data_IF_721042756777
#
_entry.id   IF_721042756777
#
_cell.length_a   1.000
_cell.length_b   1.000
_cell.length_c   1.000
_cell.angle_alpha   90.00
_cell.angle_beta   90.00
_cell.angle_gamma   90.00
#
_symmetry.space_group_name_H-M   'P 1'
#
loop_
_entity.id
_entity.type
_entity.pdbx_description
1 polymer ?
#
# COMPACT_ATOMS: atom_id res chain seq x y z
N UNK A 1 35.24 -19.32 36.18
CA UNK A 1 35.72 -19.88 34.62
C UNK A 1 34.23 -20.81 34.47
N UNK A 2 33.26 -20.56 33.57
CA UNK A 2 32.82 -20.82 32.37
C UNK A 2 32.95 -20.55 31.16
N UNK A 3 32.79 -21.01 29.91
CA UNK A 3 33.00 -21.08 28.65
C UNK A 3 32.20 -19.63 28.09
N UNK A 4 32.43 -18.82 26.85
CA UNK A 4 31.54 -18.48 26.15
C UNK A 4 31.32 -18.69 24.99
N UNK A 5 30.31 -19.58 25.05
CA UNK A 5 29.98 -20.04 23.51
C UNK A 5 28.81 -20.35 23.25
N UNK A 6 27.48 -19.42 23.69
CA UNK A 6 26.18 -19.23 23.23
C UNK A 6 25.78 -18.33 22.19
N UNK A 7 26.37 -17.96 21.13
CA UNK A 7 25.58 -16.68 20.40
C UNK A 7 24.53 -17.22 19.89
N UNK A 8 23.49 -16.31 20.19
CA UNK A 8 21.65 -16.50 19.59
C UNK A 8 22.44 -16.36 18.11
N UNK A 9 21.74 -17.28 17.22
CA UNK A 9 21.49 -17.15 16.28
C UNK A 9 20.15 -15.97 16.22
N UNK A 10 20.11 -15.01 16.00
CA UNK A 10 19.16 -13.78 15.60
C UNK A 10 18.35 -14.68 14.02
N UNK A 11 17.73 -14.87 13.99
CA UNK A 11 16.78 -15.49 12.41
C UNK A 11 16.53 -14.47 12.39
N UNK A 12 16.82 -13.70 10.63
CA UNK A 12 15.93 -13.41 10.04
C UNK A 12 14.34 -13.89 9.44
N UNK A 13 13.97 -13.00 9.97
CA UNK A 13 11.78 -13.52 9.31
C UNK A 13 12.01 -13.22 8.52
N UNK A 14 12.89 -14.32 7.33
CA UNK A 14 11.33 -15.06 6.50
C UNK A 14 10.55 -15.52 6.64
N UNK A 15 9.30 -14.66 6.70
CA UNK A 15 8.13 -15.39 6.85
C UNK A 15 7.85 -15.98 6.39
N UNK A 16 8.15 -17.44 6.09
CA UNK A 16 7.20 -18.35 5.54
C UNK A 16 5.09 -17.93 5.98
N UNK A 17 4.78 -17.76 5.10
CA UNK A 17 3.02 -17.65 5.60
C UNK A 17 2.58 -18.03 6.38
N UNK A 18 2.50 -17.33 7.56
CA UNK A 18 1.39 -17.59 8.66
C UNK A 18 0.11 -18.27 7.94
N UNK A 19 -0.37 -19.62 8.51
CA UNK A 19 -1.34 -20.35 8.09
C UNK A 19 -2.71 -19.46 8.18
N UNK A 20 -2.79 -18.24 8.62
CA UNK A 20 -3.72 -17.24 8.41
C UNK A 20 -4.27 -16.20 7.23
N UNK A 21 -2.68 -16.64 6.43
CA UNK A 21 -2.61 -15.93 5.19
C UNK A 21 -3.42 -16.21 3.73
N UNK A 22 -3.37 -17.60 3.82
CA UNK A 22 -4.45 -18.78 2.57
C UNK A 22 -5.94 -17.88 2.73
N UNK A 23 -6.29 -17.41 3.39
CA UNK A 23 -7.83 -17.18 3.82
C UNK A 23 -8.16 -15.69 2.72
N UNK A 24 -7.12 -14.47 2.56
CA UNK A 24 -7.61 -12.96 2.36
C UNK A 24 -7.49 -13.28 0.42
N UNK A 25 -6.93 -14.58 -0.09
CA UNK A 25 -7.22 -14.48 -1.44
C UNK A 25 -8.19 -14.83 -2.25
N UNK A 26 -9.05 -15.54 -1.19
CA UNK A 26 -10.46 -15.98 -1.32
C UNK A 26 -11.64 -14.71 -1.00
N UNK A 27 -10.77 -13.91 -0.17
CA UNK A 27 -12.17 -13.17 0.36
C UNK A 27 -12.76 -12.41 -1.11
N UNK A 28 -11.37 -11.34 -1.82
CA UNK A 28 -12.31 -10.98 -3.09
C UNK A 28 -12.73 -11.83 -4.00
N UNK A 29 -12.43 -13.22 -4.24
CA UNK A 29 -13.13 -14.39 -5.05
C UNK A 29 -14.49 -14.97 -4.67
N UNK A 30 -14.60 -14.90 -3.47
CA UNK A 30 -15.79 -15.39 -2.75
C UNK A 30 -16.62 -14.86 -1.64
N UNK A 31 -16.19 -13.56 -2.05
CA UNK A 31 -17.62 -12.39 -1.93
C UNK A 31 -18.49 -12.00 -3.28
N UNK A 32 -19.37 -12.56 -3.25
CA UNK A 32 -20.28 -12.66 -4.68
C UNK A 32 -19.90 -11.48 -4.58
N UNK A 33 -20.97 -11.02 -6.05
CA UNK A 33 -20.87 -10.51 -6.81
C UNK A 33 -21.33 -8.78 -5.97
N UNK A 34 -21.86 -8.52 -4.76
CA UNK A 34 -22.14 -7.40 -4.32
C UNK A 34 -20.49 -7.24 -3.32
N UNK A 35 -19.41 -8.21 -3.31
CA UNK A 35 -17.57 -7.74 -2.80
C UNK A 35 -17.12 -7.13 -3.60
N UNK A 36 -17.60 -7.67 -4.94
CA UNK A 36 -16.95 -6.88 -6.09
C UNK A 36 -17.69 -5.78 -6.70
N UNK A 37 -18.47 -5.61 -6.64
CA UNK A 37 -19.14 -4.31 -6.95
C UNK A 37 -18.93 -3.20 -6.08
N UNK A 38 -18.58 -3.35 -5.29
CA UNK A 38 -17.68 -2.59 -3.87
C UNK A 38 -16.36 -2.24 -4.02
N UNK A 39 -15.60 -2.97 -4.40
CA UNK A 39 -14.59 -2.96 -4.52
C UNK A 39 -14.03 -2.21 -6.16
N UNK A 40 -15.33 -2.49 -7.32
CA UNK A 40 -15.04 -1.58 -8.40
C UNK A 40 -16.14 -0.27 -8.26
N UNK A 41 -17.12 0.02 -6.90
CA UNK A 41 -17.17 1.53 -7.17
C UNK A 41 -16.15 2.15 -6.19
N UNK A 42 -15.65 1.57 -5.40
CA UNK A 42 -14.01 2.43 -4.97
C UNK A 42 -13.30 2.45 -5.84
N UNK A 43 -12.82 1.65 -6.46
CA UNK A 43 -12.30 2.15 -7.71
C UNK A 43 -12.19 3.36 -8.60
N UNK A 44 -13.50 3.44 -9.50
CA UNK A 44 -13.91 4.11 -10.04
C UNK A 44 -14.37 5.42 -9.14
N UNK A 45 -14.11 5.75 -8.00
CA UNK A 45 -14.58 7.01 -7.09
C UNK A 45 -12.69 7.22 -7.08
N UNK A 46 -11.90 6.62 -6.82
CA UNK A 46 -10.35 6.51 -6.48
C UNK A 46 -9.91 6.94 -7.83
N UNK A 47 -10.43 6.56 -9.25
CA UNK A 47 -10.19 7.49 -10.71
C UNK A 47 -10.51 8.86 -10.46
N UNK A 48 -11.92 8.74 -10.23
CA UNK A 48 -12.50 10.40 -10.23
C UNK A 48 -11.35 11.05 -9.45
N UNK A 49 -11.38 10.46 -7.95
CA UNK A 49 -10.24 11.74 -7.18
C UNK A 49 -9.19 11.92 -7.89
N UNK A 50 -8.35 11.11 -8.18
CA UNK A 50 -7.06 11.43 -8.81
C UNK A 50 -7.29 12.02 -10.26
N UNK A 51 -8.05 12.44 -10.58
CA UNK A 51 -8.83 13.73 -11.82
C UNK A 51 -9.23 14.87 -11.55
N UNK A 52 -9.82 14.74 -10.36
CA UNK A 52 -10.24 16.32 -9.68
C UNK A 52 -10.05 17.24 -8.91
N UNK A 53 -10.07 18.08 -8.46
CA UNK A 53 -9.68 19.67 -8.04
C UNK A 53 -8.79 19.43 -7.08
N UNK A 54 -7.48 19.94 -6.96
CA UNK A 54 -6.42 19.97 -6.22
C UNK A 54 -6.78 19.74 -4.78
N UNK A 55 -7.23 20.69 -4.07
CA UNK A 55 -7.95 20.84 -2.91
C UNK A 55 -8.52 19.60 -2.04
N UNK A 56 -8.73 19.13 -2.60
CA UNK A 56 -9.26 17.28 -1.69
C UNK A 56 -7.99 16.67 -2.24
N UNK A 57 -7.30 16.99 -3.27
CA UNK A 57 -6.13 15.74 -3.40
C UNK A 57 -5.63 15.46 -2.51
N UNK A 58 -4.56 16.35 -1.82
CA UNK A 58 -3.67 16.20 -0.68
C UNK A 58 -4.15 15.59 0.26
N UNK A 59 -5.19 15.67 0.50
CA UNK A 59 -5.66 14.48 2.45
C UNK A 59 -5.93 12.75 1.52
N UNK A 60 -6.73 12.57 0.57
CA UNK A 60 -6.67 11.48 -0.33
C UNK A 60 -5.47 10.83 -0.67
N UNK A 61 -4.65 11.70 -0.87
CA UNK A 61 -3.38 11.43 -1.04
C UNK A 61 -2.37 10.80 0.26
N UNK A 62 -2.59 11.84 1.61
CA UNK A 62 -2.02 11.08 2.57
C UNK A 62 -2.46 9.84 2.91
N UNK A 63 -3.99 9.91 2.86
CA UNK A 63 -5.00 8.29 3.47
C UNK A 63 -4.66 7.59 2.49
N UNK A 64 -4.00 7.48 1.08
CA UNK A 64 -3.01 6.12 0.18
C UNK A 64 -2.22 6.17 0.64
N UNK A 65 -1.30 6.77 1.35
CA UNK A 65 0.18 6.67 1.75
C UNK A 65 0.28 6.11 3.73
N UNK A 66 -0.87 6.34 4.03
CA UNK A 66 -0.73 5.74 5.60
C UNK A 66 -1.47 4.55 5.45
N UNK A 67 -2.28 4.33 4.13
CA UNK A 67 -3.01 3.23 3.93
C UNK A 67 -1.89 2.10 3.58
N UNK A 68 -1.05 2.29 2.59
CA UNK A 68 -0.06 1.37 1.75
C UNK A 68 0.80 1.28 2.20
N UNK A 69 1.12 1.95 3.08
CA UNK A 69 2.24 1.85 4.70
C UNK A 69 1.76 0.91 5.84
N UNK A 70 0.81 1.32 6.07
CA UNK A 70 0.13 -0.20 6.82
C UNK A 70 0.14 -1.41 6.34
N UNK A 71 0.01 -1.38 5.26
CA UNK A 71 0.07 -3.01 4.24
C UNK A 71 1.56 -3.40 3.90
N UNK A 72 2.30 -2.49 4.05
CA UNK A 72 4.35 -2.30 3.72
C UNK A 72 3.87 -2.88 2.36
N UNK A 73 3.49 -1.98 1.71
CA UNK A 73 3.28 -3.10 -0.02
C UNK A 73 4.15 -1.75 -0.85
N UNK A 74 5.29 -1.97 -0.85
CA UNK A 74 6.78 -1.59 -1.28
C UNK A 74 6.08 -0.82 -2.61
N UNK A 75 5.64 -0.89 -3.41
CA UNK A 75 5.39 -0.58 -4.84
C UNK A 75 4.20 0.38 -4.57
N UNK A 76 3.07 0.17 -3.94
CA UNK A 76 2.36 1.49 -3.94
C UNK A 76 2.55 2.19 -3.08
N UNK A 77 3.13 2.12 -1.53
CA UNK A 77 3.87 2.68 -0.52
C UNK A 77 4.39 3.94 -1.56
N UNK A 78 5.62 3.45 -2.30
CA UNK A 78 6.57 4.28 -3.10
C UNK A 78 5.65 5.18 -3.93
N UNK A 79 5.19 4.89 -5.20
CA UNK A 79 4.08 5.86 -5.70
C UNK A 79 3.35 6.86 -4.95
N UNK A 80 2.26 6.50 -3.76
CA UNK A 80 2.06 6.89 -3.11
C UNK A 80 2.68 8.44 -2.12
N UNK A 81 3.78 7.77 -2.06
CA UNK A 81 4.71 9.29 -1.41
C UNK A 81 5.10 9.81 -2.44
N UNK A 82 5.15 9.13 -3.75
CA UNK A 82 5.58 10.34 -5.03
C UNK A 82 4.35 11.16 -5.14
N UNK A 83 3.23 10.75 -5.07
CA UNK A 83 2.03 11.52 -5.06
C UNK A 83 1.70 12.81 -4.08
N UNK A 84 1.84 12.36 -2.86
CA UNK A 84 1.95 13.53 -1.73
C UNK A 84 2.94 14.23 -2.42
N UNK A 85 4.12 14.03 -2.27
CA UNK A 85 5.38 14.39 -2.75
C UNK A 85 5.28 15.62 -3.94
N UNK A 86 4.16 15.18 -5.24
CA UNK A 86 4.23 16.40 -6.40
C UNK A 86 3.00 17.08 -5.97
N UNK A 87 2.24 16.84 -5.37
CA UNK A 87 0.86 17.89 -4.57
C UNK A 87 1.63 19.06 -3.47
N UNK A 88 3.05 18.50 -3.59
CA UNK A 88 3.50 19.67 -2.42
C UNK A 88 3.60 19.47 -0.86
N UNK A 89 3.05 18.68 -0.79
CA UNK A 89 3.43 18.04 0.93
C UNK A 89 5.11 17.99 0.93
N UNK A 90 5.56 18.22 2.43
CA UNK A 90 6.79 18.69 2.68
C UNK A 90 7.34 17.43 2.96
N UNK A 91 8.45 16.96 3.05
CA UNK A 91 9.36 15.91 3.33
C UNK A 91 8.85 15.48 5.02
N UNK A 92 9.06 16.16 5.47
CA UNK A 92 9.08 16.18 7.18
C UNK A 92 7.48 15.35 7.73
N UNK A 93 6.15 16.43 6.67
CA UNK A 93 5.32 15.98 6.57
C UNK A 93 4.56 14.13 6.16
N UNK A 94 5.33 14.07 5.08
CA UNK A 94 5.24 12.45 4.51
C UNK A 94 6.19 12.04 5.69
N UNK A 95 6.80 11.94 6.26
CA UNK A 95 7.91 11.43 7.07
C UNK A 95 6.73 11.01 8.20
N UNK A 96 5.86 11.84 8.42
CA UNK A 96 5.26 11.93 9.85
C UNK A 96 3.63 11.15 9.41
N UNK A 97 3.37 11.34 8.50
CA UNK A 97 1.85 10.39 7.77
C UNK A 97 2.62 8.77 7.68
N UNK A 98 3.77 8.84 7.17
CA UNK A 98 4.35 7.16 7.36
C UNK A 98 4.64 6.42 8.40
N UNK A 99 4.91 6.97 9.48
CA UNK A 99 5.23 6.66 10.89
C UNK A 99 3.90 6.70 11.69
N UNK A 100 2.52 7.48 11.20
CA UNK A 100 1.88 7.20 11.83
C UNK A 100 1.28 8.39 12.40
N UNK A 101 2.38 9.10 12.98
CA UNK A 101 2.22 10.55 14.06
C UNK A 101 2.27 11.91 13.40
N UNK A 102 0.77 12.03 13.44
CA UNK A 102 -0.07 13.21 13.02
C UNK A 102 0.38 14.17 14.02
N UNK A 103 0.82 15.68 13.42
CA UNK A 103 0.96 16.55 14.22
C UNK A 103 -0.13 17.60 14.58
N UNK A 104 -0.54 18.10 15.42
CA UNK A 104 -1.69 19.22 15.76
C UNK A 104 -1.81 19.88 14.58
N UNK A 105 -1.28 20.62 13.62
CA UNK A 105 -1.18 22.29 12.87
C UNK A 105 -2.07 21.21 11.80
N UNK A 106 -2.08 20.11 11.66
CA UNK A 106 -2.69 19.81 10.24
C UNK A 106 -4.04 18.66 10.88
N UNK A 107 -4.86 19.15 12.04
CA UNK A 107 -5.83 18.30 12.64
C UNK A 107 -7.04 17.46 11.26
N UNK A 108 -7.34 17.99 10.50
CA UNK A 108 -8.36 17.37 9.29
C UNK A 108 -7.61 15.88 9.05
N UNK A 109 -6.35 16.17 8.30
CA UNK A 109 -5.99 15.58 7.43
C UNK A 109 -5.26 14.23 8.55
N UNK A 110 -5.02 14.67 9.39
CA UNK A 110 -4.55 13.79 10.41
C UNK A 110 -5.92 13.03 10.86
N UNK A 111 -6.78 13.54 11.19
CA UNK A 111 -8.15 12.57 11.83
C UNK A 111 -8.32 11.81 10.23
N UNK A 112 -8.22 12.24 9.27
CA UNK A 112 -8.54 11.07 8.11
C UNK A 112 -7.81 10.24 7.80
N UNK A 113 -6.30 10.39 8.01
CA UNK A 113 -5.48 9.46 8.07
C UNK A 113 -5.55 8.57 9.19
N UNK A 114 -6.20 9.01 10.25
CA UNK A 114 -6.68 7.95 11.54
C UNK A 114 -7.63 7.14 10.98
N UNK A 115 -8.41 7.51 10.94
CA UNK A 115 -9.66 7.19 10.45
C UNK A 115 -9.68 5.87 9.59
N UNK A 116 -9.11 6.35 8.18
CA UNK A 116 -9.02 5.51 7.11
C UNK A 116 -8.20 3.96 7.82
N UNK A 117 -6.70 4.51 8.56
CA UNK A 117 -6.25 3.26 8.81
C UNK A 117 -6.90 2.71 9.72
N UNK A 118 -7.83 3.11 10.43
CA UNK A 118 -8.54 2.18 11.81
C UNK A 118 -9.88 1.42 11.04
N UNK A 119 -10.15 1.64 10.04
CA UNK A 119 -11.11 1.35 9.43
C UNK A 119 -10.26 -0.14 8.37
N UNK A 120 -8.92 0.69 8.11
CA UNK A 120 -8.54 -0.74 7.53
C UNK A 120 -8.06 -2.06 8.30
N UNK A 121 -7.86 -1.75 9.56
CA UNK A 121 -7.41 -2.32 10.43
C UNK A 121 -8.55 -3.23 11.19
N UNK A 122 -10.09 -2.52 11.05
CA UNK A 122 -11.20 -3.33 11.40
C UNK A 122 -11.58 -4.30 10.71
N UNK A 123 -10.91 -4.27 9.31
CA UNK A 123 -11.41 -4.53 7.52
C UNK A 123 -12.52 -4.08 7.45
N UNK A 124 -13.21 -2.55 7.25
CA UNK A 124 -13.79 -1.79 7.02
C UNK A 124 -15.59 -1.99 7.59
N UNK A 125 -14.85 -2.08 9.19
CA UNK A 125 -16.24 -2.58 9.93
C UNK A 125 -16.20 -0.68 10.62
N UNK A 126 -17.56 -0.46 10.59
CA UNK A 126 -17.83 0.56 11.15
C UNK A 126 -17.30 1.26 12.31
N UNK A 127 -16.42 2.76 12.51
CA UNK A 127 -15.73 3.04 13.54
C UNK A 127 -16.10 4.45 13.82
N UNK A 128 -17.85 4.69 14.58
CA UNK A 128 -18.60 5.83 14.65
C UNK A 128 -17.72 7.03 15.53
N UNK A 129 -16.73 6.20 16.64
CA UNK A 129 -15.82 7.23 17.64
C UNK A 129 -15.33 8.10 16.49
N UNK A 130 -14.38 7.40 15.59
CA UNK A 130 -13.82 8.56 14.63
C UNK A 130 -14.36 9.18 13.38
N UNK A 131 -15.63 8.50 12.91
CA UNK A 131 -16.21 9.09 11.72
C UNK A 131 -17.41 10.39 12.60
N UNK A 132 -17.63 10.23 13.47
CA UNK A 132 -18.34 11.14 13.96
C UNK A 132 -17.69 12.47 14.11
N UNK A 133 -16.42 12.50 14.79
CA UNK A 133 -15.21 13.80 14.96
C UNK A 133 -14.76 14.11 13.62
N UNK A 134 -14.86 13.66 12.50
CA UNK A 134 -14.70 14.00 11.25
C UNK A 134 -15.85 14.83 10.33
N UNK A 135 -16.85 14.97 10.71
CA UNK A 135 -17.76 15.71 10.35
C UNK A 135 -17.37 17.22 10.70
N UNK A 136 -17.00 17.39 11.81
CA UNK A 136 -16.52 18.42 12.28
C UNK A 136 -15.75 19.50 11.12
N UNK A 137 -14.81 18.69 10.31
CA UNK A 137 -13.43 18.90 9.42
C UNK A 137 -14.01 18.43 7.40
N UNK A 138 -15.10 17.46 7.58
CA UNK A 138 -15.62 16.99 6.42
C UNK A 138 -17.39 16.63 5.94
N UNK A 139 -17.48 17.34 5.11
CA UNK A 139 -18.85 16.86 4.47
C UNK A 139 -18.96 15.16 4.55
N UNK A 140 -20.34 14.64 4.62
CA UNK A 140 -20.52 13.12 4.45
C UNK A 140 -19.86 12.37 3.55
N UNK A 141 -20.31 12.94 2.17
CA UNK A 141 -19.81 12.87 0.71
C UNK A 141 -18.18 13.09 0.84
N UNK A 142 -17.17 13.68 1.17
CA UNK A 142 -15.76 13.80 1.60
C UNK A 142 -15.41 12.52 2.35
N UNK A 143 -15.81 11.96 3.72
CA UNK A 143 -15.58 11.13 3.79
C UNK A 143 -16.19 9.93 3.64
N UNK A 144 -16.73 9.51 2.76
CA UNK A 144 -16.99 8.71 1.76
C UNK A 144 -15.99 8.23 0.74
N UNK A 145 -15.60 9.27 0.53
CA UNK A 145 -14.57 9.47 -0.19
C UNK A 145 -13.44 9.10 -0.06
N UNK A 146 -12.97 9.39 1.63
CA UNK A 146 -11.69 8.90 2.23
C UNK A 146 -12.02 7.19 2.87
N UNK A 147 -13.01 7.02 2.61
CA UNK A 147 -13.00 5.50 2.94
C UNK A 147 -13.24 4.76 1.28
N UNK A 148 -14.09 4.90 0.56
CA UNK A 148 -13.22 4.49 -1.11
C UNK A 148 -11.69 4.60 -1.50
N UNK A 149 -11.45 5.84 -1.20
CA UNK A 149 -9.79 5.41 -1.46
C UNK A 149 -8.91 4.61 -0.65
N UNK A 150 -9.52 4.25 0.78
CA UNK A 150 -9.13 3.14 1.77
C UNK A 150 -9.09 2.07 1.37
N UNK A 151 -10.26 1.94 0.77
CA UNK A 151 -10.88 0.71 0.54
C UNK A 151 -9.67 0.07 -0.91
N UNK A 152 -10.07 1.19 -2.29
CA UNK A 152 -9.50 0.95 -3.23
C UNK A 152 -7.96 0.29 -2.83
N UNK A 153 -7.07 1.71 -1.95
CA UNK A 153 -5.54 0.89 -1.92
C UNK A 153 -5.70 -0.57 -0.87
N UNK A 154 -6.12 -0.44 -0.35
CA UNK A 154 -5.99 -1.75 0.95
C UNK A 154 -6.20 -3.18 -0.37
N UNK A 155 -7.14 -2.97 -1.16
CA UNK A 155 -7.49 -3.78 -1.88
C UNK A 155 -6.59 -4.25 -2.63
N UNK A 156 -6.04 -3.54 -3.89
CA UNK A 156 -4.46 -3.21 -4.08
C UNK A 156 -3.72 -3.60 -3.70
N UNK A 157 -3.37 -3.00 -1.94
CA UNK A 157 -1.79 -3.71 -1.37
C UNK A 157 -2.11 -4.97 -1.10
N UNK A 158 -3.25 -5.69 -0.58
CA UNK A 158 -3.81 -6.85 -0.38
C UNK A 158 -3.58 -7.99 -1.20
N UNK A 159 -4.16 -7.51 -3.17
CA UNK A 159 -3.56 -8.24 -3.98
C UNK A 159 -2.03 -8.09 -4.74
N UNK A 160 -1.44 -7.32 -4.22
CA UNK A 160 0.34 -7.43 -5.23
C UNK A 160 1.21 -8.71 -4.59
N UNK A 161 0.59 -9.56 -3.79
CA UNK A 161 1.16 -10.74 -3.26
C UNK A 161 1.34 -12.16 -5.06
N UNK A 162 0.06 -11.92 -6.08
CA UNK A 162 -0.25 -12.51 -6.95
C UNK A 162 0.98 -12.36 -8.34
N UNK A 163 1.13 -10.82 -8.29
CA UNK A 163 2.14 -10.59 -9.44
C UNK A 163 2.90 -11.61 -9.69
N UNK A 164 4.14 -12.31 -7.95
CA UNK A 164 5.39 -13.26 -8.72
C UNK A 164 4.54 -14.80 -8.51
N UNK A 165 3.94 -14.89 -8.06
CA UNK A 165 3.18 -16.14 -8.93
C UNK A 165 2.73 -16.20 -10.33
N UNK A 166 2.24 -14.99 -10.68
CA UNK A 166 1.59 -15.14 -12.05
C UNK A 166 3.07 -15.02 -13.08
N UNK A 167 3.89 -14.46 -12.37
CA UNK A 167 5.14 -14.18 -13.29
C UNK A 167 5.83 -15.78 -13.52
N UNK A 168 6.06 -16.55 -12.05
CA UNK A 168 6.52 -17.77 -12.23
C UNK A 168 5.67 -18.76 -12.45
N UNK A 169 4.36 -18.72 -12.66
CA UNK A 169 3.34 -19.64 -13.82
C UNK A 169 3.50 -18.98 -15.37
N UNK A 170 3.75 -17.80 -15.65
CA UNK A 170 4.28 -17.82 -17.35
C UNK A 170 5.67 -18.01 -17.55
N UNK A 171 6.36 -18.13 -16.43
CA UNK A 171 7.81 -19.02 -16.82
C UNK A 171 8.33 -20.17 -16.65
N UNK A 172 6.93 -21.08 -16.39
CA UNK A 172 6.62 -22.14 -16.66
C UNK A 172 6.77 -22.69 -15.35
N UNK A 173 6.60 -22.51 -14.19
CA UNK A 173 6.50 -23.08 -12.77
C UNK A 173 5.19 -23.41 -12.37
N UNK A 174 4.30 -24.17 -12.29
CA UNK A 174 3.17 -24.38 -12.52
C UNK A 174 2.20 -25.04 -10.81
N UNK A 175 3.72 -24.04 -9.88
CA UNK A 175 3.82 -24.43 -8.34
C UNK A 175 2.54 -23.54 -7.72
N UNK A 176 1.84 -22.58 -8.07
CA UNK A 176 0.63 -22.21 -7.16
C UNK A 176 -0.56 -22.71 -7.09
N UNK A 177 -0.70 -23.42 -6.30
CA UNK A 177 -1.61 -24.68 -5.90
C UNK A 177 -3.15 -23.95 -6.07
N UNK A 178 -3.68 -22.42 -6.75
CA UNK A 178 -4.54 -21.78 -6.98
C UNK A 178 -5.14 -21.94 -8.65
N UNK A 179 -6.19 -21.24 -8.65
CA UNK A 179 -6.84 -20.94 -9.89
C UNK A 179 -6.09 -20.06 -10.54
N UNK A 180 -5.57 -20.28 -11.82
CA UNK A 180 -5.07 -19.05 -13.06
C UNK A 180 -6.01 -18.04 -12.77
N UNK A 181 -7.47 -17.75 -13.32
CA UNK A 181 -8.54 -16.81 -13.01
C UNK A 181 -8.65 -15.88 -11.67
N UNK A 182 -7.63 -16.49 -10.49
CA UNK A 182 -7.96 -15.96 -9.47
C UNK A 182 -6.85 -15.09 -9.28
N UNK A 183 -5.92 -15.06 -9.88
CA UNK A 183 -4.45 -15.04 -9.76
C UNK A 183 -4.64 -13.69 -10.54
N UNK A 184 -4.96 -14.08 -12.16
CA UNK A 184 -5.10 -12.99 -12.95
C UNK A 184 -6.17 -11.72 -12.28
N UNK A 185 -7.41 -11.96 -11.87
CA UNK A 185 -8.37 -11.39 -11.37
C UNK A 185 -7.53 -10.29 -10.17
N UNK A 186 -6.89 -10.77 -9.16
CA UNK A 186 -5.68 -10.40 -8.18
C UNK A 186 -4.73 -9.61 -8.93
N UNK A 187 -4.48 -9.94 -9.73
CA UNK A 187 -3.26 -8.81 -10.81
C UNK A 187 -4.01 -7.99 -10.99
N UNK A 188 -4.87 -7.99 -11.81
CA UNK A 188 -5.55 -6.77 -12.52
C UNK A 188 -6.20 -5.66 -11.37
N UNK A 189 -6.70 -6.46 -9.90
CA UNK A 189 -7.38 -5.65 -8.82
C UNK A 189 -5.79 -4.43 -8.57
N UNK A 190 -4.81 -5.36 -8.30
CA UNK A 190 -3.35 -4.69 -8.00
C UNK A 190 -3.16 -3.84 -9.30
N UNK A 191 -3.18 -4.06 -10.06
CA UNK A 191 -2.61 -3.00 -11.70
C UNK A 191 -3.75 -1.60 -11.80
N UNK A 192 -5.15 -1.84 -11.38
CA UNK A 192 -6.02 -0.76 -11.02
C UNK A 192 -5.76 0.07 -10.29
N UNK A 193 -5.06 -0.09 -9.00
CA UNK A 193 -4.59 0.84 -7.88
C UNK A 193 -3.00 1.35 -8.06
N UNK A 194 -2.18 0.48 -8.81
CA UNK A 194 -1.32 0.76 -9.07
C UNK A 194 -0.88 2.03 -10.49
N UNK A 195 -1.51 1.63 -11.34
CA UNK A 195 -1.43 2.33 -12.34
C UNK A 195 -1.64 3.40 -12.81
N UNK A 196 -3.09 3.69 -12.13
CA UNK A 196 -3.23 5.09 -12.06
C UNK A 196 -3.18 6.33 -11.45
N UNK A 197 -2.14 5.70 -9.94
CA UNK A 197 -1.35 6.07 -9.31
C UNK A 197 0.24 6.41 -9.81
N UNK A 198 0.79 5.63 -10.95
CA UNK A 198 1.93 5.85 -11.59
C UNK A 198 1.67 6.83 -12.80
N UNK A 199 0.22 6.60 -13.73
CA UNK A 199 -0.16 8.05 -14.67
C UNK A 199 -0.07 9.53 -13.61
N UNK A 200 -0.82 9.67 -12.92
CA UNK A 200 -1.14 10.79 -12.08
C UNK A 200 0.33 11.30 -11.56
N UNK A 201 1.27 10.67 -10.98
CA UNK A 201 2.47 11.33 -10.57
C UNK A 201 2.86 11.39 -11.78
N UNK A 202 2.98 10.68 -12.48
CA UNK A 202 3.93 11.28 -14.07
C UNK A 202 3.68 12.40 -14.79
N UNK A 203 2.38 12.23 -14.60
CA UNK A 203 1.45 13.92 -15.50
C UNK A 203 1.90 14.89 -14.71
N UNK A 204 1.64 15.05 -13.19
CA UNK A 204 2.16 15.94 -12.22
C UNK A 204 3.85 15.83 -12.05
N UNK A 205 4.12 15.31 -12.14
CA UNK A 205 6.06 15.20 -12.65
C UNK A 205 6.61 15.90 -13.76
N UNK A 206 5.96 15.78 -15.02
CA UNK A 206 5.75 16.09 -16.46
C UNK A 206 6.91 14.86 -17.04
N UNK A 207 7.01 13.61 -15.91
CA UNK A 207 8.05 12.51 -16.14
C UNK A 207 6.93 11.21 -17.45
N UNK A 208 8.19 10.42 -17.66
CA UNK A 208 7.34 9.33 -18.02
C UNK A 208 6.82 8.14 -17.24
N UNK A 209 5.82 7.37 -17.66
CA UNK A 209 5.50 6.27 -16.18
C UNK A 209 6.55 5.37 -15.85
N UNK A 210 7.48 5.20 -17.00
CA UNK A 210 8.34 4.24 -16.64
C UNK A 210 9.32 4.71 -15.97
N UNK A 211 9.82 5.92 -16.13
CA UNK A 211 10.99 6.61 -15.20
C UNK A 211 10.31 6.28 -14.29
N UNK A 212 9.35 5.96 -13.71
CA UNK A 212 9.39 5.86 -12.07
C UNK A 212 9.25 4.75 -11.50
N UNK A 213 9.01 3.66 -12.51
CA UNK A 213 8.98 2.08 -12.57
C UNK A 213 10.58 1.95 -12.42
N UNK A 214 11.31 2.81 -13.57
CA UNK A 214 12.90 2.65 -12.84
C UNK A 214 13.39 2.97 -11.84
N UNK A 215 13.30 4.03 -11.64
CA UNK A 215 13.33 4.64 -10.16
C UNK A 215 13.04 3.85 -8.58
N UNK A 216 11.67 2.92 -8.56
CA UNK A 216 11.40 2.20 -7.76
C UNK A 216 12.02 1.09 -7.50
N UNK A 217 12.87 0.56 -8.76
CA UNK A 217 13.23 -0.18 -9.04
C UNK A 217 15.10 0.03 -8.74
N UNK A 218 15.41 1.01 -8.55
CA UNK A 218 16.88 0.97 -8.75
C UNK A 218 17.22 1.42 -6.77
N UNK A 219 16.11 2.39 -6.57
CA UNK A 219 15.89 2.45 -5.20
C UNK A 219 15.84 0.73 -4.41
N UNK A 220 15.41 0.11 -4.61
CA UNK A 220 14.90 -1.51 -4.46
C UNK A 220 16.47 -2.03 -4.14
N UNK A 221 16.94 -1.61 -5.63
CA UNK A 221 18.25 -2.34 -6.07
C UNK A 221 19.84 -1.61 -5.36
N UNK A 222 19.61 -0.74 -4.67
CA UNK A 222 20.64 0.21 -3.89
C UNK A 222 20.59 -0.12 -2.32
N UNK A 223 19.30 -0.69 -2.03
CA UNK A 223 19.11 -0.77 -0.62
C UNK A 223 19.29 -2.60 -0.34
N UNK A 224 19.06 -3.19 -1.61
CA UNK A 224 20.02 -4.84 -1.63
C UNK A 224 21.34 -4.75 -1.42
N UNK A 225 22.23 -4.21 -2.40
CA UNK A 225 23.44 -3.85 -2.46
C UNK A 225 24.30 -3.37 -0.98
N UNK A 226 23.41 -2.82 -0.39
CA UNK A 226 23.91 -2.11 1.19
C UNK A 226 24.00 -2.81 1.94
N UNK A 227 22.85 -4.21 1.90
CA UNK A 227 22.98 -5.41 2.99
C UNK A 227 23.72 -6.46 2.20
N UNK A 228 24.29 -5.97 1.25
CA UNK A 228 24.93 -7.25 0.94
C UNK A 228 26.56 -6.64 0.74
N UNK A 229 26.89 -5.92 0.91
CA UNK A 229 28.01 -4.93 1.48
C UNK A 229 28.20 -5.18 3.06
N UNK A 230 27.37 -4.99 4.24
CA UNK A 230 27.44 -5.04 5.26
C UNK A 230 27.77 -6.29 5.85
N UNK A 231 27.42 -7.61 5.37
CA UNK A 231 27.94 -8.77 5.72
C UNK A 231 29.60 -9.16 5.74
N UNK A 232 30.63 -8.53 6.78
CA UNK A 232 31.82 -9.16 6.54
C UNK A 232 31.92 -10.73 6.18
N UNK A 233 32.88 -10.79 4.80
CA UNK A 233 33.36 -11.71 4.45
C UNK A 233 34.23 -12.35 5.49
N UNK A 234 33.97 -12.92 6.59
CA UNK A 234 34.30 -14.00 7.21
C UNK A 234 35.25 -14.56 6.26
N UNK A 235 36.69 -14.51 6.12
CA UNK A 235 38.12 -14.87 6.08
C UNK A 235 38.05 -15.86 7.18
N UNK A 236 38.11 -17.22 6.14
CA UNK A 236 38.28 -18.34 7.46
C UNK A 236 39.73 -18.59 6.76
N UNK A 237 40.66 -18.35 7.92
CA UNK A 237 42.31 -18.35 8.26
C UNK A 237 41.90 -20.25 8.05
#
# INVERSE_FOLDING_TARGET
MPDPTTTQRQAFPGRTPTEGSVATGTGLAVEGGRGAWRHLTAFVAYLRYLTGPRSGQVTIAKVSLGVARLHEAGPITYVSRQLVNALGVSPDEIRRVEEGVLAARDLPDAAAVAYSRSLVRRRFAAVPELRDPLLRYFSQGEIERLEQAAEAISASCRTGWSLPALRDRFAGDRLSGRRFSAELAAAAVHLLGLGPLVVRVSWLRRRSPLSLLREYRSARGAVSRVIDLRLPSGESG
#
